data_IF_899674014570
#
_entry.id   IF_899674014570
#
_cell.length_a   1.000
_cell.length_b   1.000
_cell.length_c   1.000
_cell.angle_alpha   90.00
_cell.angle_beta   90.00
_cell.angle_gamma   90.00
#
_symmetry.space_group_name_H-M   'P 1'
#
loop_
_entity.id
_entity.type
_entity.pdbx_description
1 polymer ?
#
# COMPACT_ATOMS: atom_id res chain seq x y z
N UNK A 1 22.01 1.43 15.34
CA UNK A 1 20.49 1.90 15.65
C UNK A 1 19.40 1.63 15.05
N UNK A 2 18.79 0.66 15.11
CA UNK A 2 17.06 0.85 13.68
C UNK A 2 16.03 0.02 14.87
N UNK A 3 15.09 -0.49 13.97
CA UNK A 3 14.22 -1.23 13.94
C UNK A 3 14.28 -2.69 13.12
N UNK A 4 13.89 -3.94 13.50
CA UNK A 4 13.61 -4.88 12.73
C UNK A 4 12.16 -4.99 12.54
N UNK A 5 12.32 -5.35 11.08
CA UNK A 5 10.04 -5.33 10.56
C UNK A 5 10.01 -6.44 9.90
N UNK A 6 8.85 -6.59 10.43
CA UNK A 6 8.47 -7.88 9.69
C UNK A 6 7.70 -7.50 8.47
N UNK A 7 8.55 -7.84 7.07
CA UNK A 7 8.12 -8.00 5.95
C UNK A 7 7.19 -8.59 5.10
N UNK A 8 7.21 -9.91 6.08
CA UNK A 8 6.03 -10.73 5.79
C UNK A 8 7.39 -11.79 4.72
N UNK A 9 8.41 -11.77 4.71
CA UNK A 9 9.57 -12.88 4.07
C UNK A 9 9.71 -13.93 4.57
N UNK A 10 10.81 -14.66 4.22
CA UNK A 10 12.18 -15.97 5.42
C UNK A 10 12.19 -15.18 6.28
N UNK A 11 12.61 -13.82 6.52
CA UNK A 11 13.03 -13.18 7.77
C UNK A 11 12.49 -11.77 8.16
N UNK A 12 12.71 -11.10 9.11
CA UNK A 12 12.63 -9.41 9.36
C UNK A 12 13.67 -8.74 8.29
N UNK A 13 13.53 -7.43 8.07
CA UNK A 13 14.44 -6.64 7.65
C UNK A 13 14.89 -5.40 8.49
N UNK A 14 16.51 -5.10 8.22
CA UNK A 14 16.51 -4.10 8.72
C UNK A 14 16.12 -2.67 8.87
N UNK A 15 16.10 -1.76 9.06
CA UNK A 15 15.43 0.02 9.11
C UNK A 15 16.05 0.38 9.86
N UNK A 16 16.84 1.05 9.17
CA UNK A 16 17.80 2.49 10.01
C UNK A 16 16.50 3.36 10.52
N UNK A 17 17.15 4.00 12.01
CA UNK A 17 16.50 5.29 12.65
C UNK A 17 16.27 6.32 11.32
N UNK A 18 18.14 6.23 10.65
CA UNK A 18 18.24 7.88 9.63
C UNK A 18 17.74 7.19 8.45
N UNK A 19 16.91 6.41 7.80
CA UNK A 19 16.32 5.83 6.80
C UNK A 19 15.30 6.81 6.30
N UNK A 20 14.52 7.68 6.67
CA UNK A 20 13.63 8.53 6.24
C UNK A 20 14.37 9.99 5.45
N UNK A 21 14.09 10.45 4.82
CA UNK A 21 14.38 11.65 4.37
C UNK A 21 14.03 12.81 5.41
N UNK A 22 15.25 13.98 5.40
CA UNK A 22 14.80 14.49 5.87
C UNK A 22 15.65 14.52 7.93
N UNK A 23 15.49 12.90 8.07
CA UNK A 23 15.80 12.51 9.48
C UNK A 23 17.49 12.95 9.59
N UNK A 24 17.75 12.94 11.07
CA UNK A 24 18.63 13.44 11.99
C UNK A 24 18.74 12.59 13.40
N UNK A 25 19.92 12.22 13.65
CA UNK A 25 19.91 11.99 14.88
C UNK A 25 19.00 12.32 16.07
N UNK A 26 18.90 13.95 16.19
CA UNK A 26 18.23 14.39 16.79
C UNK A 26 16.90 14.54 16.59
N UNK A 27 16.10 14.41 15.08
CA UNK A 27 15.01 14.37 15.09
C UNK A 27 14.81 13.36 13.72
N UNK A 28 13.82 12.65 14.10
CA UNK A 28 13.63 11.32 13.36
C UNK A 28 12.19 10.85 13.96
N UNK A 29 11.92 10.27 12.90
CA UNK A 29 10.12 9.34 13.13
C UNK A 29 10.35 8.28 14.86
N UNK A 30 9.49 8.75 15.85
CA UNK A 30 9.77 7.53 16.72
C UNK A 30 8.73 6.52 16.70
N UNK A 31 8.92 5.26 15.78
CA UNK A 31 7.92 3.93 15.35
C UNK A 31 8.16 3.29 17.11
N UNK A 32 6.95 2.95 16.78
CA UNK A 32 6.56 1.95 18.14
C UNK A 32 5.86 0.65 17.39
N UNK A 33 6.01 -0.65 18.61
CA UNK A 33 5.77 -1.70 18.00
C UNK A 33 4.09 -2.11 17.42
N UNK A 34 4.12 -2.59 16.53
CA UNK A 34 2.83 -2.42 15.73
C UNK A 34 2.62 -1.66 14.55
N UNK A 35 3.42 -0.21 14.31
CA UNK A 35 3.45 1.04 13.76
C UNK A 35 3.45 -0.14 12.25
N UNK A 36 2.93 0.64 11.05
CA UNK A 36 2.88 0.20 10.01
C UNK A 36 3.65 1.13 9.03
N UNK A 37 4.23 0.66 8.17
CA UNK A 37 5.36 1.66 7.22
C UNK A 37 5.35 1.18 6.08
N UNK A 38 5.28 2.07 4.92
CA UNK A 38 5.46 1.96 3.94
C UNK A 38 6.97 2.05 3.02
N UNK A 39 7.78 1.26 3.25
CA UNK A 39 9.24 1.38 2.27
C UNK A 39 9.51 0.87 1.74
N UNK A 40 10.37 0.83 0.74
CA UNK A 40 11.30 0.15 0.09
C UNK A 40 12.79 -0.48 0.11
N UNK A 41 13.18 -1.82 -0.82
CA UNK A 41 14.05 -2.44 0.05
C UNK A 41 15.43 -1.41 -0.53
N UNK A 42 16.28 -1.23 0.30
CA UNK A 42 17.30 -0.34 0.10
C UNK A 42 18.70 -0.93 -0.87
N UNK A 43 18.77 -2.69 -0.26
CA UNK A 43 19.44 -3.31 -0.81
C UNK A 43 19.14 -4.60 -1.49
N UNK A 44 19.81 -4.60 -2.83
CA UNK A 44 19.16 -4.94 -4.22
C UNK A 44 20.30 -6.79 -4.36
N UNK A 45 20.96 -6.97 -3.12
CA UNK A 45 21.86 -8.56 -2.89
C UNK A 45 21.00 -9.28 -2.28
N UNK A 46 20.79 -10.42 -2.97
CA UNK A 46 20.31 -11.82 -2.28
C UNK A 46 21.55 -12.13 -1.15
N UNK A 47 22.29 -12.19 -0.93
CA UNK A 47 23.32 -12.57 0.19
C UNK A 47 23.34 -11.74 1.40
N UNK A 48 23.22 -10.77 1.73
CA UNK A 48 22.77 -9.72 2.92
C UNK A 48 21.49 -9.16 3.46
N UNK A 49 21.57 -9.43 4.44
CA UNK A 49 19.90 -9.04 4.99
C UNK A 49 19.09 -7.65 4.61
N UNK A 50 18.47 -8.11 4.40
CA UNK A 50 16.82 -6.91 3.60
C UNK A 50 17.29 -5.67 4.53
N UNK A 51 17.88 -4.80 3.85
CA UNK A 51 17.61 -2.93 4.31
C UNK A 51 16.56 -1.80 3.90
N UNK A 52 15.70 -1.82 5.17
CA UNK A 52 14.22 -0.75 3.76
C UNK A 52 15.31 0.90 4.25
N UNK A 53 14.57 0.96 3.52
CA UNK A 53 14.20 2.80 3.36
C UNK A 53 13.33 3.66 2.77
N UNK A 54 12.81 4.62 3.67
CA UNK A 54 12.06 5.85 3.48
C UNK A 54 12.51 6.69 2.55
N UNK A 55 13.85 6.66 1.92
CA UNK A 55 14.45 7.60 1.28
C UNK A 55 14.35 7.37 -0.22
N UNK A 56 13.45 8.56 -1.13
CA UNK A 56 13.36 8.57 -2.63
C UNK A 56 14.77 8.21 -3.30
N UNK A 57 14.76 6.95 -4.52
CA UNK A 57 15.93 7.36 -5.22
C UNK A 57 15.86 8.27 -6.22
N UNK A 58 14.91 8.80 -6.84
CA UNK A 58 14.68 10.05 -7.33
C UNK A 58 13.48 10.45 -7.75
N UNK A 59 13.67 11.85 -7.52
CA UNK A 59 12.73 12.57 -7.66
C UNK A 59 12.74 13.92 -6.70
N UNK A 60 11.77 14.77 -6.05
CA UNK A 60 11.52 15.47 -5.25
C UNK A 60 11.59 14.85 -3.93
N UNK A 61 12.62 15.07 -3.18
CA UNK A 61 12.41 14.76 -1.95
C UNK A 61 11.81 15.84 -0.45
N UNK A 62 11.24 14.59 -0.19
CA UNK A 62 9.77 15.87 0.61
C UNK A 62 10.28 15.17 2.23
N UNK A 63 10.16 16.09 2.89
CA UNK A 63 10.68 15.73 4.55
C UNK A 63 10.03 14.84 5.16
N UNK A 64 9.83 13.89 5.90
CA UNK A 64 9.44 12.58 6.94
C UNK A 64 7.98 13.66 7.63
N UNK A 65 8.41 14.93 7.91
CA UNK A 65 7.72 15.88 9.07
C UNK A 65 6.37 16.38 7.97
N UNK A 66 6.45 17.09 6.68
CA UNK A 66 5.73 17.65 6.22
C UNK A 66 4.62 16.36 5.56
N UNK A 67 4.55 14.92 5.99
CA UNK A 67 2.90 14.47 5.59
C UNK A 67 3.22 13.67 4.13
N UNK A 68 3.84 14.69 3.31
CA UNK A 68 3.73 14.66 1.83
C UNK A 68 4.70 13.34 1.56
N UNK A 69 5.52 13.08 1.94
CA UNK A 69 6.46 12.11 2.00
C UNK A 69 6.21 10.51 1.10
N UNK A 70 6.43 10.08 0.35
CA UNK A 70 6.00 9.06 -0.94
C UNK A 70 5.92 7.88 0.26
N UNK A 71 7.30 7.77 0.95
CA UNK A 71 7.49 6.44 2.05
C UNK A 71 7.61 6.61 3.59
N UNK A 72 6.96 6.03 4.34
CA UNK A 72 6.91 6.28 5.28
C UNK A 72 5.82 5.51 6.22
N UNK A 73 5.38 6.69 7.82
CA UNK A 73 4.35 5.82 8.37
C UNK A 73 2.98 5.90 8.16
N UNK A 74 2.42 4.69 7.68
CA UNK A 74 0.84 4.88 7.64
C UNK A 74 -0.02 4.26 8.65
N UNK A 75 -1.13 5.69 8.76
CA UNK A 75 -1.72 6.09 9.77
C UNK A 75 -3.37 5.57 9.20
N UNK A 76 -4.03 5.65 10.50
CA UNK A 76 -5.27 5.04 10.12
C UNK A 76 -5.64 3.75 9.17
N UNK A 77 -6.77 3.87 8.75
CA UNK A 77 -7.15 3.10 7.32
C UNK A 77 -7.25 1.56 7.81
N UNK A 78 -7.38 0.72 7.03
CA UNK A 78 -7.20 -0.92 7.20
C UNK A 78 -5.72 -1.00 6.11
N UNK A 79 -5.13 -2.32 6.76
CA UNK A 79 -3.94 -3.05 6.08
C UNK A 79 -4.90 -4.51 6.25
N UNK A 80 -4.54 -4.98 4.99
CA UNK A 80 -4.35 -6.12 4.61
C UNK A 80 -3.16 -7.19 3.50
N UNK A 81 -3.72 -8.57 3.50
CA UNK A 81 -2.66 -8.89 2.76
C UNK A 81 -3.34 -9.82 1.40
N UNK A 82 -2.92 -9.52 0.71
CA UNK A 82 -3.50 -10.12 -0.73
C UNK A 82 -2.42 -11.35 -1.24
N UNK A 83 -3.28 -11.83 -2.67
CA UNK A 83 -1.67 -12.62 -3.52
C UNK A 83 -0.67 -11.46 -4.23
N UNK A 84 0.36 -12.50 -4.20
CA UNK A 84 1.67 -11.59 -5.25
C UNK A 84 0.77 -11.46 -6.29
N UNK A 85 0.21 -11.79 -7.13
CA UNK A 85 -0.43 -11.90 -8.23
C UNK A 85 -1.51 -10.35 -8.31
N UNK A 86 -2.07 -10.20 -7.10
CA UNK A 86 -3.02 -9.14 -6.90
C UNK A 86 -1.92 -7.96 -6.84
N UNK A 87 -0.44 -8.31 -6.14
CA UNK A 87 -0.20 -7.05 -5.29
C UNK A 87 0.44 -6.75 -6.67
N UNK A 88 0.77 -7.19 -7.61
CA UNK A 88 1.78 -6.72 -9.00
C UNK A 88 0.50 -5.96 -9.89
N UNK A 89 -0.74 -6.43 -9.71
CA UNK A 89 -1.66 -5.49 -10.60
C UNK A 89 -2.18 -4.12 -9.90
N UNK A 90 -2.19 -4.21 -8.90
CA UNK A 90 -2.18 -2.80 -7.74
C UNK A 90 -0.86 -2.10 -7.91
N UNK A 91 -0.31 -2.68 -8.42
CA UNK A 91 1.35 -1.50 -8.98
C UNK A 91 1.21 -1.30 -10.14
N UNK A 92 0.75 -1.99 -11.04
CA UNK A 92 0.43 -1.38 -12.68
C UNK A 92 -0.35 0.21 -12.64
N UNK A 93 0.46 1.11 -13.19
CA UNK A 93 -0.20 1.68 -13.42
C UNK A 93 -1.45 2.36 -13.92
N UNK A 94 -1.77 1.27 -14.97
CA UNK A 94 -3.18 0.89 -15.67
C UNK A 94 -4.21 0.02 -14.92
N UNK A 95 -4.04 -0.01 -13.76
CA UNK A 95 -4.93 -0.65 -12.85
C UNK A 95 -6.28 -0.50 -12.87
N UNK A 96 -7.08 -1.30 -13.70
CA UNK A 96 -8.11 -0.74 -14.12
C UNK A 96 -9.83 -0.60 -12.49
N UNK A 97 -9.45 -1.37 -11.64
CA UNK A 97 -10.11 -1.88 -10.30
C UNK A 97 -9.06 -0.22 -9.55
N UNK A 98 -8.49 0.03 -9.16
CA UNK A 98 -8.20 1.74 -8.68
C UNK A 98 -8.37 2.50 -9.66
N UNK A 99 -8.43 2.95 -11.03
CA UNK A 99 -9.04 3.84 -11.83
C UNK A 99 -10.49 3.76 -11.69
N UNK A 100 -11.41 2.61 -11.54
CA UNK A 100 -12.88 2.88 -11.59
C UNK A 100 -13.38 3.39 -10.09
N UNK A 101 -12.12 2.56 -9.04
CA UNK A 101 -12.72 3.00 -7.40
C UNK A 101 -12.35 4.70 -7.07
N UNK A 102 -11.10 5.24 -7.70
CA UNK A 102 -11.03 6.42 -7.68
C UNK A 102 -11.58 7.82 -8.32
N UNK A 103 -12.66 7.34 -9.12
CA UNK A 103 -13.23 8.05 -10.00
C UNK A 103 -14.47 8.16 -8.71
N UNK A 104 -15.08 7.48 -7.93
CA UNK A 104 -16.34 7.73 -7.04
C UNK A 104 -15.83 8.31 -5.67
N UNK A 105 -14.68 7.26 -4.83
CA UNK A 105 -14.58 7.64 -3.60
C UNK A 105 -12.75 8.29 -3.85
N UNK A 106 -12.30 9.18 -2.82
CA UNK A 106 -11.12 9.64 -3.18
C UNK A 106 -10.56 8.61 -2.11
N UNK A 107 -9.69 8.08 -2.40
CA UNK A 107 -8.81 7.63 -1.23
C UNK A 107 -7.24 7.50 -1.61
N UNK A 108 -6.19 7.18 -0.24
CA UNK A 108 -5.21 6.74 -0.37
C UNK A 108 -5.01 5.51 -0.60
N UNK A 109 -3.65 4.43 -1.12
CA UNK A 109 -3.41 3.35 -0.89
C UNK A 109 -1.52 3.37 -1.45
N UNK A 110 -1.25 2.16 -0.50
CA UNK A 110 0.25 1.74 -0.52
C UNK A 110 -0.04 0.11 -0.74
N UNK A 111 0.90 -0.09 -1.54
CA UNK A 111 0.57 -1.68 -1.82
C UNK A 111 2.36 -2.39 -1.56
N UNK A 112 2.55 -3.47 -1.03
CA UNK A 112 3.71 -3.85 -1.40
C UNK A 112 3.99 -5.38 -1.38
N UNK A 113 5.11 -5.29 -2.21
CA UNK A 113 5.48 -6.55 -3.34
C UNK A 113 5.06 -7.46 -2.23
N UNK A 114 5.32 -7.10 -0.75
CA UNK A 114 4.94 -8.69 -0.10
C UNK A 114 3.77 -9.39 -0.19
N UNK A 115 2.91 -8.56 -1.07
CA UNK A 115 1.32 -9.42 -0.88
C UNK A 115 0.85 -8.32 0.67
N UNK A 116 1.21 -7.61 0.76
CA UNK A 116 0.68 -6.34 1.41
C UNK A 116 0.01 -5.14 1.47
N UNK A 117 -1.29 -4.78 1.73
CA UNK A 117 -1.66 -3.54 1.31
C UNK A 117 -2.62 -2.75 2.39
N UNK A 118 -2.47 -1.90 1.85
CA UNK A 118 -2.94 -0.76 2.99
C UNK A 118 -3.62 0.31 2.33
N UNK A 119 -5.03 0.58 2.80
CA UNK A 119 -6.04 2.00 2.38
C UNK A 119 -6.68 2.38 3.28
N UNK A 120 -6.79 3.70 3.03
CA UNK A 120 -7.36 4.96 3.83
C UNK A 120 -7.97 5.99 2.88
N UNK A 121 -9.39 6.27 3.11
CA UNK A 121 -10.20 6.85 3.16
C UNK A 121 -11.30 7.85 3.88
N UNK A 122 -11.50 9.05 3.26
CA UNK A 122 -12.26 9.90 4.33
C UNK A 122 -13.01 9.11 5.90
N UNK A 123 -13.71 8.03 5.01
CA UNK A 123 -14.75 7.76 6.09
C UNK A 123 -14.34 6.23 6.34
N UNK A 124 -14.20 5.64 7.53
CA UNK A 124 -14.09 4.15 7.91
C UNK A 124 -14.67 3.30 6.82
N UNK A 125 -15.87 3.68 6.41
CA UNK A 125 -17.33 2.57 5.64
C UNK A 125 -16.57 2.77 4.54
N UNK A 126 -16.03 3.89 3.93
CA UNK A 126 -15.49 3.92 2.32
C UNK A 126 -14.19 2.94 2.36
N UNK A 127 -13.22 3.09 3.57
CA UNK A 127 -11.67 2.50 3.90
C UNK A 127 -12.07 0.76 3.62
N UNK A 128 -13.71 0.78 4.37
CA UNK A 128 -13.82 -0.91 4.53
C UNK A 128 -14.44 -1.60 3.08
N UNK A 129 -14.85 -0.48 2.38
CA UNK A 129 -15.84 -0.67 1.04
C UNK A 129 -14.33 -0.86 0.09
N UNK A 130 -13.21 -0.27 0.12
CA UNK A 130 -12.61 0.00 -0.90
C UNK A 130 -11.56 -1.42 -1.16
N UNK A 131 -11.30 -1.68 0.40
CA UNK A 131 -10.56 -3.04 1.30
C UNK A 131 -11.55 -4.59 0.55
N UNK A 132 -12.77 -4.60 0.58
CA UNK A 132 -13.55 -5.41 0.22
C UNK A 132 -13.10 -5.56 -1.59
N UNK A 133 -13.53 -4.26 -2.26
CA UNK A 133 -13.33 -4.55 -3.48
C UNK A 133 -12.16 -4.84 -4.21
N UNK A 134 -11.08 -4.59 -3.31
CA UNK A 134 -10.07 -4.81 -4.15
C UNK A 134 -9.44 -6.88 -3.68
N UNK A 135 -10.16 -6.92 -2.84
CA UNK A 135 -9.91 -8.35 -2.35
C UNK A 135 -10.48 -9.22 -3.23
N UNK A 136 -12.66 -8.75 -3.67
CA UNK A 136 -13.00 -9.12 -4.52
C UNK A 136 -12.35 -9.48 -5.51
N UNK A 137 -11.95 -8.32 -6.13
CA UNK A 137 -10.91 -8.22 -7.58
C UNK A 137 -10.29 -9.42 -8.18
N UNK A 138 -9.64 -10.08 -7.00
CA UNK A 138 -8.58 -10.92 -6.91
C UNK A 138 -9.97 -12.39 -7.72
N UNK A 139 -10.52 -12.51 -7.25
CA UNK A 139 -11.24 -13.47 -7.66
C UNK A 139 -12.45 -13.56 -9.03
N UNK A 140 -12.16 -12.37 -9.27
CA UNK A 140 -13.06 -12.03 -11.01
C UNK A 140 -12.30 -12.07 -12.28
N UNK A 141 -10.85 -11.85 -11.86
CA UNK A 141 -10.01 -12.23 -12.34
C UNK A 141 -9.25 -13.48 -12.99
N UNK A 142 -9.97 -14.27 -12.11
CA UNK A 142 -9.89 -16.07 -12.37
C UNK A 142 -10.66 -16.18 -13.35
N UNK A 143 -11.67 -15.59 -14.05
CA UNK A 143 -12.22 -16.26 -14.81
C UNK A 143 -11.86 -15.99 -16.36
N UNK A 144 -11.87 -17.03 -17.07
CA UNK A 144 -11.15 -17.32 -18.69
C UNK A 144 -11.26 -16.82 -19.87
N UNK A 145 -12.03 -15.47 -20.03
CA UNK A 145 -11.95 -14.47 -20.56
C UNK A 145 -12.17 -13.19 -20.66
N UNK A 146 -10.66 -12.96 -20.79
CA UNK A 146 -10.80 -10.71 -21.24
C UNK A 146 -10.59 -10.16 -19.88
N UNK A 147 -8.94 -10.37 -19.58
CA UNK A 147 -8.79 -9.62 -18.04
C UNK A 147 -9.00 -8.69 -17.59
N UNK A 148 -9.36 -7.27 -18.61
CA UNK A 148 -9.48 -6.35 -17.99
C UNK A 148 -10.77 -5.67 -17.70
N UNK A 149 -11.59 -6.17 -18.70
CA UNK A 149 -13.00 -6.24 -18.83
C UNK A 149 -14.42 -6.16 -17.45
N UNK A 150 -14.13 -7.60 -17.22
CA UNK A 150 -14.66 -7.81 -16.44
C UNK A 150 -14.53 -7.76 -14.48
N UNK A 151 -13.40 -7.35 -14.43
CA UNK A 151 -13.00 -6.96 -13.22
C UNK A 151 -13.50 -5.26 -13.12
N UNK A 152 -13.27 -4.66 -14.19
CA UNK A 152 -14.30 -3.26 -14.35
C UNK A 152 -15.56 -2.97 -13.45
N UNK A 153 -16.55 -4.15 -14.49
CA UNK A 153 -17.79 -4.04 -14.14
C UNK A 153 -18.35 -4.69 -12.96
N UNK A 154 -17.48 -5.76 -12.37
CA UNK A 154 -17.81 -5.57 -11.18
C UNK A 154 -17.26 -5.26 -10.01
N UNK A 155 -16.13 -4.36 -9.95
CA UNK A 155 -16.08 -3.32 -9.36
C UNK A 155 -16.52 -2.01 -9.04
N UNK A 156 -17.38 -1.93 -10.79
CA UNK A 156 -18.75 -0.69 -10.98
C UNK A 156 -19.99 -1.25 -9.84
N UNK A 157 -20.21 -2.17 -10.74
CA UNK A 157 -21.53 -3.36 -10.24
C UNK A 157 -21.41 -2.67 -8.54
N UNK A 158 -20.36 -3.59 -7.25
CA UNK A 158 -20.48 -3.05 -6.15
C UNK A 158 -20.11 -1.75 -5.64
N UNK A 159 -19.41 -1.01 -6.44
CA UNK A 159 -19.87 0.81 -5.96
C UNK A 159 -21.02 1.47 -6.06
N UNK A 160 -21.88 0.43 -7.25
CA UNK A 160 -23.23 0.76 -7.27
C UNK A 160 -24.12 0.24 -6.39
N UNK A 161 -23.97 -0.98 -5.85
CA UNK A 161 -24.53 -1.66 -5.01
C UNK A 161 -24.06 -1.24 -3.50
N UNK A 162 -23.70 -0.54 -3.29
CA UNK A 162 -23.12 0.05 -1.65
C UNK A 162 -23.55 1.72 -2.01
N UNK A 163 -23.92 2.42 -3.01
CA UNK A 163 -24.40 3.63 -3.28
C UNK A 163 -25.83 3.34 -2.67
N UNK A 164 -26.46 2.43 -3.21
CA UNK A 164 -28.22 2.46 -2.85
C UNK A 164 -27.95 2.18 -1.16
N UNK A 165 -26.87 1.42 -0.27
CA UNK A 165 -26.97 1.61 0.80
C UNK A 165 -26.61 2.45 1.77
N UNK A 166 -26.38 3.56 0.83
CA UNK A 166 -25.54 5.19 1.69
C UNK A 166 -26.15 6.37 1.87
N UNK A 167 -27.84 6.23 0.41
CA UNK A 167 -28.80 6.71 0.33
C UNK A 167 -30.03 6.61 1.22
#
# INVERSE_FOLDING_TARGET
HGYLVNINGRGPAYFPLLAFDGASKRNHPNLKEGTLIYARLASDSLHVEPELSCKVKSGVRKDWMTGEAYYGKLEGGLSGNCSLHLARQLLDDNCDVLKALSRRIPFEIAVGINGRFWVCAQKNNQSILIYNAILNSEFLSSGDDGVGFAGLKAAEAMVEALNMKLS
#
